data_IF_353381195454
#
_entry.id   IF_353381195454
#
_cell.length_a   1.000
_cell.length_b   1.000
_cell.length_c   1.000
_cell.angle_alpha   90.00
_cell.angle_beta   90.00
_cell.angle_gamma   90.00
#
_symmetry.space_group_name_H-M   'P 1'
#
loop_
_entity.id
_entity.type
_entity.pdbx_description
1 polymer ?
#
# COMPACT_ATOMS: atom_id res chain seq x y z
N UNK A 1 -12.54 44.52 -36.43
CA UNK A 1 -11.07 44.06 -35.95
C UNK A 1 -10.99 44.25 -34.95
N UNK A 2 -11.59 44.58 -33.31
CA UNK A 2 -11.26 44.36 -32.21
C UNK A 2 -11.82 42.98 -32.13
N UNK A 3 -13.21 42.37 -32.50
CA UNK A 3 -13.71 40.70 -32.34
C UNK A 3 -12.95 39.88 -32.54
N UNK A 4 -11.70 40.03 -33.95
CA UNK A 4 -10.94 39.15 -34.48
C UNK A 4 -9.68 39.36 -33.31
N UNK A 5 -9.28 40.21 -32.97
CA UNK A 5 -8.36 40.27 -31.67
C UNK A 5 -8.67 39.30 -30.72
N UNK A 6 -9.73 40.03 -29.96
CA UNK A 6 -10.18 39.64 -28.85
C UNK A 6 -10.29 37.51 -29.03
N UNK A 7 -10.71 37.07 -30.10
CA UNK A 7 -10.91 36.10 -30.60
C UNK A 7 -9.39 34.95 -30.57
N UNK A 8 -8.28 35.67 -31.02
CA UNK A 8 -7.38 35.23 -31.26
C UNK A 8 -6.26 34.55 -29.55
N UNK A 9 -6.84 36.49 -28.98
CA UNK A 9 -6.26 36.16 -27.44
C UNK A 9 -6.81 35.34 -26.56
N UNK A 10 -8.39 35.12 -26.63
CA UNK A 10 -9.12 33.98 -25.71
C UNK A 10 -8.41 32.37 -26.73
N UNK A 11 -8.05 32.56 -27.53
CA UNK A 11 -8.03 31.24 -28.24
C UNK A 11 -6.66 30.51 -27.78
N UNK A 12 -5.20 31.44 -27.64
CA UNK A 12 -3.98 31.61 -26.75
C UNK A 12 -3.98 31.51 -25.37
N UNK A 13 -4.97 32.14 -24.66
CA UNK A 13 -5.35 31.71 -23.46
C UNK A 13 -5.92 30.87 -22.64
N UNK A 14 -6.68 30.38 -23.55
CA UNK A 14 -7.16 28.69 -23.25
C UNK A 14 -6.26 27.62 -23.85
N UNK A 15 -5.83 27.46 -24.72
CA UNK A 15 -3.99 26.92 -25.15
C UNK A 15 -3.58 26.91 -23.57
N UNK A 16 -2.66 28.13 -23.50
CA UNK A 16 -2.17 27.94 -21.89
C UNK A 16 -2.92 27.22 -20.53
N UNK A 17 -4.14 28.05 -20.59
CA UNK A 17 -4.82 27.25 -19.44
C UNK A 17 -4.99 25.60 -19.65
N UNK A 18 -4.87 25.27 -20.84
CA UNK A 18 -5.30 23.84 -21.00
C UNK A 18 -3.78 22.69 -20.58
N UNK A 19 -2.41 23.70 -21.22
CA UNK A 19 -1.65 22.98 -20.97
C UNK A 19 -1.14 23.12 -19.47
N UNK A 20 -1.84 24.38 -18.65
CA UNK A 20 -0.89 24.55 -17.60
C UNK A 20 -1.70 23.19 -16.59
N UNK A 21 -3.52 23.49 -16.53
CA UNK A 21 -4.16 22.36 -16.02
C UNK A 21 -3.35 20.68 -16.27
N UNK A 22 -3.33 20.59 -17.20
CA UNK A 22 -2.70 19.04 -17.52
C UNK A 22 -1.14 19.14 -16.72
N UNK A 23 -0.42 19.61 -16.90
CA UNK A 23 0.51 20.34 -16.40
C UNK A 23 0.51 20.14 -14.58
N UNK A 24 -0.57 20.94 -13.94
CA UNK A 24 -0.78 20.55 -12.87
C UNK A 24 -1.69 19.21 -12.21
N UNK A 25 -2.22 18.43 -13.22
CA UNK A 25 -2.85 17.19 -12.77
C UNK A 25 -1.87 16.15 -12.18
N UNK A 26 -0.86 16.16 -13.59
CA UNK A 26 0.14 15.23 -13.52
C UNK A 26 0.63 15.68 -12.00
N UNK A 27 1.11 16.79 -11.17
CA UNK A 27 1.70 17.25 -10.66
C UNK A 27 1.13 16.50 -9.15
N UNK A 28 -0.54 17.26 -9.47
CA UNK A 28 -1.44 16.60 -8.44
C UNK A 28 -1.57 14.74 -7.91
N UNK A 29 -1.34 14.23 -9.05
CA UNK A 29 -1.48 12.85 -9.39
C UNK A 29 -0.17 12.10 -8.60
N UNK A 30 1.08 13.35 -8.88
CA UNK A 30 2.68 12.26 -8.35
C UNK A 30 2.12 12.41 -7.29
N UNK A 31 1.63 13.80 -6.82
CA UNK A 31 1.56 14.08 -4.48
C UNK A 31 1.01 13.13 -4.39
N UNK A 32 -0.09 13.07 -4.94
CA UNK A 32 -1.46 12.13 -4.37
C UNK A 32 -0.69 10.70 -4.37
N UNK A 33 -0.58 10.19 -5.30
CA UNK A 33 -0.09 8.38 -5.65
C UNK A 33 1.18 8.63 -4.53
N UNK A 34 2.21 9.20 -4.62
CA UNK A 34 3.43 8.87 -3.53
C UNK A 34 2.78 8.86 -1.94
N UNK A 35 1.65 9.70 -1.25
CA UNK A 35 0.95 9.95 -0.29
C UNK A 35 0.33 8.32 0.09
N UNK A 36 -0.33 8.27 -1.57
CA UNK A 36 -1.18 6.66 -0.89
C UNK A 36 -0.50 5.56 -0.94
N UNK A 37 0.79 5.51 -1.90
CA UNK A 37 1.73 4.33 -1.67
C UNK A 37 2.24 4.67 -0.16
N UNK A 38 2.79 5.74 0.52
CA UNK A 38 3.21 5.29 2.03
C UNK A 38 2.36 4.86 2.60
N UNK A 39 1.25 5.72 2.72
CA UNK A 39 -0.14 4.78 3.52
C UNK A 39 -0.46 3.55 3.23
N UNK A 40 -0.42 3.19 2.11
CA UNK A 40 -0.77 1.37 1.84
C UNK A 40 0.43 0.76 2.42
N UNK A 41 1.73 1.44 2.39
CA UNK A 41 2.68 0.07 2.57
C UNK A 41 2.21 0.44 4.80
N UNK A 42 2.46 1.46 5.14
CA UNK A 42 1.54 0.85 6.47
C UNK A 42 0.96 0.20 6.44
N UNK A 43 -0.26 -0.05 6.20
CA UNK A 43 -1.56 -0.26 6.31
C UNK A 43 -1.63 -1.91 6.12
N UNK A 44 -0.48 -2.18 5.08
CA UNK A 44 0.11 -3.78 4.54
C UNK A 44 1.04 -4.08 6.11
N UNK A 45 1.78 -3.25 6.57
CA UNK A 45 2.05 -3.45 7.99
C UNK A 45 1.53 -4.33 9.28
N UNK A 46 0.49 -3.58 9.07
CA UNK A 46 -0.35 -2.94 10.06
C UNK A 46 -0.65 -4.60 10.61
N UNK A 47 -1.42 -4.92 8.94
CA UNK A 47 -2.46 -6.32 8.69
C UNK A 47 -1.22 -7.37 8.77
N UNK A 48 0.01 -7.39 8.64
CA UNK A 48 0.80 -8.94 8.45
C UNK A 48 0.94 -8.84 9.92
N UNK A 49 1.53 -7.71 10.59
CA UNK A 49 1.71 -7.50 12.35
C UNK A 49 0.71 -8.05 13.51
N UNK A 50 -0.51 -7.41 12.65
CA UNK A 50 -1.86 -7.98 13.40
C UNK A 50 -2.06 -9.07 12.88
N UNK A 51 -1.57 -9.98 11.82
CA UNK A 51 -1.98 -11.51 11.43
C UNK A 51 -1.17 -12.73 12.35
N UNK A 52 -0.23 -11.76 12.61
CA UNK A 52 1.31 -12.25 13.51
C UNK A 52 0.87 -12.93 15.12
N UNK A 53 0.49 -11.66 15.30
CA UNK A 53 -0.10 -11.42 16.54
C UNK A 53 -1.34 -12.20 16.75
N UNK A 54 -2.36 -12.30 16.48
CA UNK A 54 -3.51 -12.89 16.65
C UNK A 54 -3.15 -14.54 16.36
N UNK A 55 -2.37 -15.12 15.54
CA UNK A 55 -1.53 -16.32 15.29
C UNK A 55 -1.19 -16.84 16.28
N UNK A 56 -0.65 -15.71 16.96
CA UNK A 56 0.47 -16.05 18.47
C UNK A 56 -0.51 -16.57 19.71
N UNK A 57 -1.44 -15.38 19.69
CA UNK A 57 -2.48 -15.33 20.55
C UNK A 57 -3.38 -16.92 20.53
N UNK A 58 -3.69 -17.25 19.40
CA UNK A 58 -5.10 -17.95 19.10
C UNK A 58 -4.00 -19.42 18.67
N UNK A 59 -2.54 -19.53 18.69
CA UNK A 59 -2.58 -20.98 18.43
C UNK A 59 -0.74 -21.13 19.12
N UNK A 60 -1.09 -20.47 20.39
CA UNK A 60 0.32 -20.55 21.25
C UNK A 60 0.92 -21.95 21.44
N UNK A 61 0.12 -23.37 21.09
CA UNK A 61 0.63 -24.37 21.32
C UNK A 61 1.80 -24.43 20.11
N UNK A 62 0.89 -24.29 19.08
CA UNK A 62 1.94 -24.73 17.39
C UNK A 62 2.98 -23.82 17.18
N UNK A 63 2.67 -22.42 17.49
CA UNK A 63 3.63 -21.08 17.50
C UNK A 63 5.30 -21.76 18.53
N UNK A 64 4.78 -22.48 19.90
CA UNK A 64 5.73 -23.09 20.92
C UNK A 64 6.33 -24.22 20.42
N UNK A 65 5.66 -25.35 19.70
CA UNK A 65 6.55 -26.07 19.25
C UNK A 65 7.31 -25.96 17.53
N UNK A 66 6.69 -24.61 17.07
CA UNK A 66 7.76 -24.21 16.42
C UNK A 66 9.54 -23.55 16.90
N UNK A 67 8.77 -22.93 18.27
CA UNK A 67 10.24 -22.55 18.43
C UNK A 67 11.06 -23.79 19.30
N UNK A 68 10.48 -24.55 19.75
CA UNK A 68 11.09 -25.71 19.97
C UNK A 68 11.96 -26.75 19.14
N UNK A 69 11.42 -26.80 17.90
CA UNK A 69 11.68 -26.61 16.45
C UNK A 69 12.99 -26.05 16.14
N UNK A 70 12.92 -25.24 15.80
CA UNK A 70 14.15 -24.11 15.82
C UNK A 70 15.11 -23.95 16.20
N UNK A 71 15.06 -23.76 17.84
CA UNK A 71 15.94 -23.96 18.71
C UNK A 71 17.18 -25.33 18.68
N UNK A 72 16.11 -26.61 18.41
CA UNK A 72 17.28 -27.93 18.25
C UNK A 72 17.28 -27.54 16.95
N UNK A 73 17.26 -27.34 15.72
CA UNK A 73 17.50 -27.12 14.33
C UNK A 73 18.90 -26.44 14.46
N UNK A 74 18.92 -25.32 15.68
CA UNK A 74 19.79 -24.25 15.40
C UNK A 74 21.36 -25.19 16.24
N UNK A 75 20.79 -25.90 17.19
CA UNK A 75 22.23 -26.89 17.88
C UNK A 75 22.82 -27.83 17.40
N UNK A 76 22.56 -28.01 16.24
CA UNK A 76 22.63 -29.35 14.83
C UNK A 76 23.11 -30.66 15.53
N UNK A 77 21.91 -31.38 16.66
CA UNK A 77 21.42 -32.39 16.71
C UNK A 77 21.99 -33.53 15.76
N UNK A 78 22.77 -34.77 16.35
CA UNK A 78 21.86 -35.64 16.01
C UNK A 78 20.45 -36.47 16.35
N UNK A 79 19.92 -37.16 14.75
CA UNK A 79 18.60 -37.34 15.02
C UNK A 79 17.89 -38.23 16.24
N UNK A 80 19.10 -38.94 16.79
CA UNK A 80 19.14 -40.02 18.22
C UNK A 80 18.84 -39.24 19.21
N UNK A 81 19.51 -37.52 19.47
CA UNK A 81 19.26 -37.05 20.81
C UNK A 81 18.39 -36.24 20.92
N UNK A 82 17.40 -35.84 19.67
CA UNK A 82 16.02 -35.11 19.89
C UNK A 82 15.50 -35.30 20.41
N UNK A 83 15.19 -36.40 21.32
CA UNK A 83 14.01 -36.08 22.22
C UNK A 83 14.49 -35.73 23.81
N UNK A 84 15.76 -36.25 23.98
CA UNK A 84 16.33 -35.61 25.19
C UNK A 84 16.79 -34.35 25.11
N UNK A 85 16.95 -33.86 23.94
CA UNK A 85 17.30 -32.11 24.22
C UNK A 85 16.28 -32.00 23.83
N UNK A 86 14.97 -32.29 23.05
CA UNK A 86 13.31 -31.13 23.38
C UNK A 86 13.08 -31.06 24.61
N UNK A 87 13.14 -32.26 25.29
CA UNK A 87 12.98 -32.21 26.75
C UNK A 87 13.71 -30.81 27.72
N UNK A 88 15.03 -31.23 27.53
CA UNK A 88 16.14 -30.13 28.01
C UNK A 88 15.59 -28.63 27.72
N UNK A 89 15.28 -28.37 26.35
CA UNK A 89 14.95 -27.04 25.74
C UNK A 89 13.52 -26.69 26.54
N UNK A 90 12.18 -27.77 26.66
CA UNK A 90 11.68 -27.21 27.03
C UNK A 90 11.45 -26.88 28.16
N UNK A 91 12.10 -27.47 29.54
CA UNK A 91 12.61 -27.52 30.90
C UNK A 91 13.16 -25.60 31.24
N UNK A 92 14.05 -25.14 30.01
CA UNK A 92 14.50 -24.29 30.29
C UNK A 92 13.90 -23.28 29.35
N UNK A 93 12.95 -23.64 28.54
CA UNK A 93 11.80 -22.65 28.08
C UNK A 93 9.95 -23.17 28.11
N UNK A 94 9.91 -22.33 29.30
CA UNK A 94 8.40 -22.81 29.79
C UNK A 94 7.21 -22.18 29.19
N UNK A 95 8.01 -20.79 28.05
CA UNK A 95 6.31 -20.10 27.25
C UNK A 95 7.57 -19.66 25.87
N UNK A 96 6.72 -19.58 24.99
CA UNK A 96 7.24 -19.48 23.69
C UNK A 96 7.28 -17.46 23.79
N UNK A 97 8.77 -17.01 23.60
CA UNK A 97 8.32 -15.31 23.62
C UNK A 97 7.70 -14.85 22.56
N UNK A 98 7.50 -13.51 23.21
CA UNK A 98 6.43 -12.44 22.16
C UNK A 98 7.18 -12.49 20.76
N UNK A 99 6.18 -12.59 18.87
CA UNK A 99 7.09 -12.93 18.00
C UNK A 99 7.27 -11.43 17.45
N UNK A 100 7.98 -11.12 18.74
CA UNK A 100 9.10 -9.30 18.80
C UNK A 100 9.75 -9.20 17.09
N UNK A 101 10.77 -10.53 16.95
CA UNK A 101 11.77 -10.33 15.67
C UNK A 101 11.01 -10.31 14.21
N UNK A 102 9.36 -11.18 14.17
CA UNK A 102 9.02 -10.97 13.21
C UNK A 102 8.17 -9.57 12.96
N UNK A 103 8.21 -9.24 14.05
CA UNK A 103 6.79 -7.98 13.68
C UNK A 103 8.63 -6.97 13.49
N UNK A 104 9.20 -6.94 13.82
CA UNK A 104 10.57 -5.88 13.92
C UNK A 104 11.31 -6.36 12.39
N UNK A 105 11.48 -7.31 11.86
CA UNK A 105 11.61 -7.60 10.58
C UNK A 105 10.46 -7.40 9.69
N UNK A 106 9.32 -7.49 9.80
CA UNK A 106 8.33 -7.00 8.94
C UNK A 106 8.51 -5.52 8.65
N UNK A 107 8.24 -4.78 10.16
CA UNK A 107 9.05 -3.17 9.97
C UNK A 107 10.31 -2.55 8.96
N UNK A 108 11.12 -3.39 9.30
CA UNK A 108 12.31 -3.63 8.38
C UNK A 108 12.18 -3.47 6.92
N UNK A 109 11.28 -4.66 6.77
CA UNK A 109 10.76 -4.47 5.22
C UNK A 109 10.03 -3.39 4.60
N UNK A 110 9.49 -3.38 5.24
CA UNK A 110 8.23 -2.24 4.92
C UNK A 110 9.22 -0.69 4.89
N UNK A 111 9.93 -0.58 5.58
CA UNK A 111 11.14 0.73 5.66
C UNK A 111 11.59 0.63 4.39
N UNK A 112 11.74 -0.77 3.84
CA UNK A 112 12.73 -0.77 2.38
C UNK A 112 12.37 -0.53 1.69
N UNK A 113 10.80 -1.36 1.52
CA UNK A 113 10.36 -1.04 0.03
C UNK A 113 9.11 0.04 0.16
N UNK A 114 9.21 1.08 1.07
CA UNK A 114 8.28 2.27 1.35
C UNK A 114 8.52 3.08 0.28
N UNK A 115 10.12 3.43 -0.13
CA UNK A 115 10.99 4.19 -0.77
C UNK A 115 10.43 4.07 -2.32
N UNK A 116 10.56 2.31 -2.84
CA UNK A 116 10.31 1.82 -3.86
C UNK A 116 8.77 2.17 -4.24
N UNK A 117 7.62 1.70 -3.16
CA UNK A 117 6.39 1.69 -3.95
C UNK A 117 6.08 3.76 -4.00
N UNK A 118 7.14 4.41 -2.70
CA UNK A 118 6.32 5.92 -2.95
C UNK A 118 6.73 5.94 -4.62
N UNK A 119 7.97 5.52 -5.01
CA UNK A 119 8.50 5.91 -6.39
C UNK A 119 7.53 5.63 -7.67
N UNK A 120 6.93 4.10 -7.29
CA UNK A 120 6.00 3.74 -8.31
C UNK A 120 4.77 4.69 -8.07
N UNK A 121 4.35 4.96 -7.16
CA UNK A 121 3.36 6.18 -7.14
C UNK A 121 3.41 7.53 -7.44
N UNK A 122 4.47 7.77 -8.04
CA UNK A 122 4.96 8.93 -8.73
C UNK A 122 4.10 8.62 -10.14
N UNK A 123 4.26 7.38 -10.22
CA UNK A 123 4.00 7.21 -11.93
C UNK A 123 2.31 6.66 -12.04
N UNK A 124 2.38 5.47 -11.20
CA UNK A 124 0.73 5.26 -10.95
C UNK A 124 -0.41 6.46 -11.29
N UNK A 125 0.55 7.45 -9.88
CA UNK A 125 -0.71 8.26 -9.49
C UNK A 125 -1.41 9.26 -10.69
N UNK A 126 -0.76 9.88 -11.32
CA UNK A 126 -0.72 10.30 -12.59
C UNK A 126 -2.23 9.59 -13.39
N UNK A 127 -1.33 8.50 -13.89
CA UNK A 127 -2.38 7.10 -14.93
C UNK A 127 -3.54 7.37 -13.81
N UNK A 128 -3.91 7.48 -12.86
CA UNK A 128 -5.04 7.42 -12.23
C UNK A 128 -6.08 8.51 -12.23
N UNK A 129 -5.29 9.38 -12.18
CA UNK A 129 -6.05 11.01 -12.44
C UNK A 129 -6.50 11.06 -14.27
N UNK A 130 -5.60 10.25 -15.25
CA UNK A 130 -6.00 10.78 -16.47
C UNK A 130 -7.15 9.20 -16.50
N UNK A 131 -7.26 8.59 -16.14
CA UNK A 131 -8.25 7.36 -16.53
C UNK A 131 -9.24 7.58 -15.76
N UNK A 132 -9.67 8.31 -14.57
CA UNK A 132 -10.61 9.05 -14.22
C UNK A 132 -11.23 10.62 -14.79
N UNK A 133 -10.58 10.56 -15.55
CA UNK A 133 -10.94 12.12 -16.39
C UNK A 133 -11.32 11.64 -17.43
N UNK A 134 -10.92 10.54 -17.66
CA UNK A 134 -10.87 9.73 -19.64
C UNK A 134 -12.79 9.29 -18.80
N UNK A 135 -12.98 8.44 -17.87
CA UNK A 135 -14.45 8.15 -17.68
C UNK A 135 -15.26 8.86 -17.53
N UNK A 136 -15.22 9.99 -17.03
CA UNK A 136 -15.55 11.13 -16.32
C UNK A 136 -16.64 12.05 -17.71
N UNK A 137 -15.38 12.12 -18.78
CA UNK A 137 -15.61 12.56 -20.04
C UNK A 137 -16.53 11.45 -20.96
N UNK A 138 -16.09 10.26 -21.09
CA UNK A 138 -16.81 8.99 -22.22
C UNK A 138 -18.36 8.82 -21.12
N UNK A 139 -18.53 9.28 -20.12
CA UNK A 139 -20.03 9.03 -19.00
C UNK A 139 -20.44 10.25 -19.70
N UNK A 140 -20.25 12.02 -19.50
CA UNK A 140 -20.59 12.71 -19.95
C UNK A 140 -21.02 12.64 -21.50
N UNK A 141 -20.56 12.47 -22.48
CA UNK A 141 -20.86 12.49 -23.52
C UNK A 141 -22.04 11.21 -23.97
N UNK A 142 -21.77 10.24 -23.10
CA UNK A 142 -22.98 9.25 -23.34
C UNK A 142 -24.63 9.59 -22.47
N UNK A 143 -24.67 10.23 -21.58
CA UNK A 143 -25.43 10.79 -20.87
C UNK A 143 -25.47 12.56 -21.25
N UNK A 144 -26.34 12.64 -22.14
CA UNK A 144 -26.64 14.26 -22.61
C UNK A 144 -27.23 14.92 -21.32
N UNK A 145 -27.26 14.00 -19.98
CA UNK A 145 -28.38 15.36 -19.07
C UNK A 145 -27.29 15.49 -17.53
N UNK A 146 -26.73 16.31 -17.47
CA UNK A 146 -26.26 16.68 -16.26
C UNK A 146 -26.49 16.52 -14.94
N UNK A 147 -28.25 16.27 -15.17
CA UNK A 147 -29.24 16.18 -13.36
C UNK A 147 -28.55 14.25 -13.27
N UNK A 148 -28.86 13.80 -13.68
CA UNK A 148 -28.74 12.59 -13.11
C UNK A 148 -27.62 12.01 -13.08
N UNK A 149 -26.46 12.45 -13.31
CA UNK A 149 -25.01 12.52 -13.16
C UNK A 149 -24.60 12.97 -11.69
N UNK A 150 -24.96 14.36 -11.03
CA UNK A 150 -24.54 14.55 -9.69
C UNK A 150 -24.98 13.27 -8.97
N UNK A 151 -25.92 12.78 -9.09
CA UNK A 151 -26.57 11.57 -8.09
C UNK A 151 -26.24 10.84 -7.73
N UNK A 152 -25.46 10.60 -9.01
CA UNK A 152 -24.58 8.73 -8.87
C UNK A 152 -22.64 9.37 -8.03
N UNK A 153 -22.74 10.44 -8.53
CA UNK A 153 -20.82 10.69 -8.16
C UNK A 153 -20.85 10.73 -6.88
N UNK A 154 -22.37 11.32 -5.89
CA UNK A 154 -22.07 11.44 -4.64
C UNK A 154 -22.60 11.18 -3.69
N UNK A 155 -23.80 9.57 -4.35
CA UNK A 155 -23.95 8.79 -3.23
C UNK A 155 -22.65 7.99 -2.74
N UNK A 156 -22.45 8.45 -1.73
CA UNK A 156 -21.03 7.87 -0.71
C UNK A 156 -22.38 7.73 0.35
#
# INVERSE_FOLDING_TARGET
MLNSMNKSVTFFLSIFYFFFAVVWAILYGMIAGFIFKIIATWEDFFVISNKEIRQWKRYSKRSYEKYINEKISAKKVKAYEIPTVREAIKKENTRQPFPIYNIVVNLIVAIILMPFRAIAGFIEGPMIVFDDFKHFWELRIVRKDPKIYYEELFKI
#
